data_IF_734158651872
#
_entry.id   IF_734158651872
#
_cell.length_a   1.000
_cell.length_b   1.000
_cell.length_c   1.000
_cell.angle_alpha   90.00
_cell.angle_beta   90.00
_cell.angle_gamma   90.00
#
_symmetry.space_group_name_H-M   'P 1'
#
loop_
_entity.id
_entity.type
_entity.pdbx_description
1 polymer ?
#
# COMPACT_ATOMS: atom_id res chain seq x y z
N UNK A 1 4.78 11.87 2.39
CA UNK A 1 5.74 10.74 3.74
C UNK A 1 5.21 9.20 3.70
N UNK A 2 3.77 8.59 3.88
CA UNK A 2 3.33 7.26 3.63
C UNK A 2 4.12 6.69 2.36
N UNK A 3 3.88 7.12 1.34
CA UNK A 3 4.20 6.41 0.03
C UNK A 3 5.77 6.40 -0.04
N UNK A 4 6.50 7.25 0.62
CA UNK A 4 7.83 6.74 0.87
C UNK A 4 8.53 6.03 1.67
N UNK A 5 7.65 5.80 2.83
CA UNK A 5 7.83 4.70 3.73
C UNK A 5 6.94 3.31 2.90
N UNK A 6 6.05 3.29 2.37
CA UNK A 6 5.90 1.85 1.52
C UNK A 6 6.84 1.78 0.50
N UNK A 7 7.16 2.51 -0.63
CA UNK A 7 8.20 2.18 -1.08
C UNK A 7 9.30 1.88 -0.80
N UNK A 8 9.68 2.28 0.77
CA UNK A 8 11.05 1.74 1.41
C UNK A 8 11.35 0.24 1.84
N UNK A 9 9.73 0.34 2.42
CA UNK A 9 9.91 -1.09 2.90
C UNK A 9 9.56 -1.94 1.58
N UNK A 10 9.31 -1.45 0.60
CA UNK A 10 9.10 -2.67 -0.15
C UNK A 10 10.56 -3.54 -1.14
N UNK A 11 11.34 -2.47 -1.31
CA UNK A 11 12.82 -2.86 -1.32
C UNK A 11 13.77 -2.56 -0.48
N UNK A 12 13.42 -2.75 1.08
CA UNK A 12 14.13 -3.19 2.05
C UNK A 12 14.14 -4.88 2.04
N UNK A 13 12.66 -5.43 2.02
CA UNK A 13 11.79 -6.40 2.30
C UNK A 13 11.78 -7.32 0.90
N UNK A 14 12.17 -7.27 -0.22
CA UNK A 14 12.21 -7.76 -1.65
C UNK A 14 13.05 -8.90 -1.58
N UNK A 15 12.92 -10.27 -1.70
CA UNK A 15 13.22 -11.58 -1.57
C UNK A 15 13.70 -11.99 -0.12
N UNK A 16 13.29 -10.87 1.38
CA UNK A 16 13.90 -11.15 2.81
C UNK A 16 12.88 -12.26 2.65
N UNK A 17 12.75 -12.82 3.97
CA UNK A 17 12.21 -13.48 5.03
C UNK A 17 11.49 -12.16 5.34
N UNK A 18 10.17 -12.39 5.79
CA UNK A 18 9.37 -11.95 6.33
C UNK A 18 9.57 -11.85 8.28
N UNK A 19 9.52 -10.15 8.83
CA UNK A 19 9.53 -10.59 10.56
C UNK A 19 8.31 -11.33 11.08
N UNK A 20 8.72 -12.34 12.13
CA UNK A 20 7.00 -12.04 12.60
C UNK A 20 6.00 -11.28 12.92
N UNK A 21 4.91 -11.18 12.96
CA UNK A 21 4.77 -9.76 13.55
C UNK A 21 4.34 -9.89 15.16
N UNK A 22 4.47 -8.75 15.57
CA UNK A 22 4.50 -8.55 16.46
C UNK A 22 3.23 -7.64 17.43
N UNK A 23 2.32 -7.99 18.53
CA UNK A 23 1.41 -7.29 19.02
C UNK A 23 1.97 -5.53 19.33
N UNK A 24 0.60 -4.79 19.03
CA UNK A 24 1.28 -3.35 19.28
C UNK A 24 1.40 -3.23 20.67
N UNK A 25 0.85 -3.86 21.64
CA UNK A 25 1.22 -3.95 23.34
C UNK A 25 2.55 -3.87 23.23
N UNK A 26 2.95 -4.95 22.98
CA UNK A 26 4.30 -5.55 22.77
C UNK A 26 5.19 -4.60 22.14
N UNK A 27 5.04 -3.75 21.22
CA UNK A 27 6.31 -2.90 20.84
C UNK A 27 5.92 -1.45 21.59
N UNK A 28 4.93 -1.58 22.05
CA UNK A 28 4.21 -0.32 23.02
C UNK A 28 5.37 0.05 24.26
N UNK A 29 5.78 -1.37 24.98
CA UNK A 29 6.62 -1.37 25.91
C UNK A 29 7.98 -1.67 25.67
N UNK A 30 8.58 -1.30 24.21
CA UNK A 30 10.10 -1.46 24.11
C UNK A 30 10.40 -0.43 24.85
N UNK A 31 11.68 -0.33 25.32
CA UNK A 31 12.37 1.30 26.08
C UNK A 31 12.67 1.86 24.73
N UNK A 32 13.19 1.87 23.95
CA UNK A 32 13.38 2.39 22.51
C UNK A 32 11.99 3.22 22.20
N UNK A 33 11.10 2.56 22.05
CA UNK A 33 9.69 3.06 21.69
C UNK A 33 9.35 4.21 22.41
N UNK A 34 9.53 3.77 23.88
CA UNK A 34 8.74 4.64 24.56
C UNK A 34 9.72 6.22 25.05
N UNK A 35 10.68 5.91 25.17
CA UNK A 35 11.47 7.22 24.94
C UNK A 35 11.42 7.72 23.38
N UNK A 36 11.16 7.75 22.60
CA UNK A 36 11.17 8.21 20.89
C UNK A 36 9.21 8.64 20.98
N UNK A 37 8.64 7.95 21.92
CA UNK A 37 7.34 8.55 21.95
C UNK A 37 7.63 9.73 23.44
N UNK A 38 7.90 9.70 24.09
CA UNK A 38 8.41 10.87 25.13
C UNK A 38 8.83 12.04 24.59
N UNK A 39 9.69 11.70 23.42
CA UNK A 39 10.17 13.02 23.08
C UNK A 39 9.28 13.66 21.68
N UNK A 40 8.28 12.93 21.50
CA UNK A 40 6.62 13.64 20.83
C UNK A 40 6.93 12.74 19.50
N UNK A 41 7.26 11.57 18.72
CA UNK A 41 7.28 10.47 18.12
C UNK A 41 5.93 9.68 18.14
N UNK A 42 5.75 9.23 17.03
CA UNK A 42 4.39 8.62 17.21
C UNK A 42 4.38 7.63 15.59
N UNK A 43 4.05 6.43 15.88
CA UNK A 43 3.92 5.56 15.22
C UNK A 43 2.67 5.58 14.00
N UNK A 44 3.29 5.13 12.82
CA UNK A 44 2.30 5.18 11.53
C UNK A 44 2.45 3.55 11.35
N UNK A 45 1.41 3.51 10.35
CA UNK A 45 1.08 1.60 9.71
C UNK A 45 0.97 2.22 8.41
N UNK A 46 2.11 1.33 8.25
CA UNK A 46 2.34 1.72 6.44
C UNK A 46 1.81 0.53 5.77
N UNK A 47 1.37 0.56 4.66
CA UNK A 47 1.09 -0.62 3.67
C UNK A 47 1.84 -1.63 3.56
N UNK A 48 2.21 -2.74 3.55
CA UNK A 48 3.44 -3.32 2.68
C UNK A 48 3.13 -4.04 1.83
N UNK A 49 3.11 -3.95 0.42
CA UNK A 49 2.98 -4.71 -0.79
C UNK A 49 3.97 -4.99 -1.39
N UNK A 50 4.08 -6.34 -1.26
CA UNK A 50 5.04 -7.08 -1.52
C UNK A 50 4.75 -7.47 -3.05
N UNK A 51 6.04 -7.10 -4.35
CA UNK A 51 5.73 -8.22 -5.56
C UNK A 51 6.09 -9.40 -5.58
N UNK A 52 5.10 -10.40 -5.70
CA UNK A 52 5.43 -12.08 -5.43
C UNK A 52 6.36 -12.50 -6.97
N UNK A 53 6.70 -11.47 -7.54
CA UNK A 53 7.03 -11.43 -9.33
C UNK A 53 6.33 -11.92 -9.88
N UNK A 54 5.02 -12.55 -10.25
CA UNK A 54 4.23 -13.70 -10.80
C UNK A 54 3.19 -12.55 -11.41
N UNK A 55 2.82 -12.67 -12.66
CA UNK A 55 2.17 -12.06 -13.37
C UNK A 55 0.82 -12.66 -13.88
N UNK A 56 -0.02 -12.64 -13.09
CA UNK A 56 -1.16 -13.54 -13.49
C UNK A 56 -2.44 -13.14 -14.19
N UNK A 57 -2.73 -13.62 -15.15
CA UNK A 57 -3.94 -13.08 -16.79
C UNK A 57 -5.44 -13.48 -15.58
N UNK A 58 -6.42 -11.95 -15.49
CA UNK A 58 -7.59 -12.01 -14.69
C UNK A 58 -8.42 -11.08 -15.96
N UNK A 59 -9.39 -12.17 -16.36
CA UNK A 59 -10.85 -11.43 -16.68
C UNK A 59 -11.47 -10.58 -16.19
N UNK A 60 -11.54 -9.78 -15.95
CA UNK A 60 -12.47 -8.10 -15.50
C UNK A 60 -13.83 -7.93 -16.35
N UNK A 61 -14.99 -7.74 -15.90
CA UNK A 61 -16.30 -7.07 -16.70
C UNK A 61 -15.97 -5.50 -16.33
N UNK A 62 -16.80 -4.99 -17.14
CA UNK A 62 -17.12 -3.68 -16.87
C UNK A 62 -18.05 -3.19 -18.01
N UNK A 63 -18.39 -1.32 -17.62
CA UNK A 63 -19.84 -0.49 -18.67
C UNK A 63 -18.34 -0.43 -19.42
N UNK A 64 -18.77 -0.33 -21.13
CA UNK A 64 -17.98 0.16 -22.41
C UNK A 64 -17.77 0.84 -22.39
N UNK A 65 -18.31 1.85 -21.93
CA UNK A 65 -17.48 3.23 -21.62
C UNK A 65 -16.35 3.87 -20.57
N UNK A 66 -16.32 2.94 -20.00
CA UNK A 66 -15.00 3.14 -19.00
C UNK A 66 -14.16 2.14 -19.36
N UNK A 67 -14.36 1.18 -20.04
CA UNK A 67 -13.25 0.56 -20.39
C UNK A 67 -12.69 1.43 -21.68
N UNK A 68 -13.18 2.06 -22.28
CA UNK A 68 -12.98 3.08 -23.63
C UNK A 68 -12.60 4.18 -22.98
N UNK A 69 -12.85 4.65 -21.41
CA UNK A 69 -11.85 5.21 -20.78
C UNK A 69 -10.80 5.51 -20.50
N UNK A 70 -10.64 4.21 -19.91
CA UNK A 70 -9.23 3.57 -19.40
C UNK A 70 -8.52 3.21 -20.49
N UNK A 71 -8.72 2.75 -21.52
CA UNK A 71 -7.58 3.05 -23.14
C UNK A 71 -7.38 3.92 -23.48
N UNK A 72 -7.93 5.10 -23.32
CA UNK A 72 -7.33 6.34 -23.91
C UNK A 72 -6.73 6.67 -22.93
N UNK A 73 -7.06 6.56 -21.36
CA UNK A 73 -6.07 7.44 -20.28
C UNK A 73 -5.14 6.56 -20.57
N UNK A 74 -4.65 5.39 -20.58
CA UNK A 74 -3.84 4.48 -20.71
C UNK A 74 -2.23 4.51 -21.87
N UNK A 75 -3.67 5.45 -23.44
CA UNK A 75 -2.99 5.72 -24.36
C UNK A 75 -2.04 7.18 -23.80
N UNK A 76 -2.82 7.71 -23.40
CA UNK A 76 -2.48 9.49 -23.16
C UNK A 76 -1.20 9.35 -22.63
N UNK A 77 -0.94 8.59 -21.74
CA UNK A 77 -0.05 8.52 -20.82
C UNK A 77 1.07 7.19 -21.23
N UNK A 78 0.82 6.51 -22.55
CA UNK A 78 1.89 5.63 -23.26
C UNK A 78 2.17 4.54 -21.69
N UNK A 79 1.02 3.91 -21.39
CA UNK A 79 1.04 2.82 -21.00
C UNK A 79 0.29 1.87 -21.23
N UNK A 80 0.37 0.53 -20.96
CA UNK A 80 -0.94 -0.21 -21.22
C UNK A 80 -1.76 -0.26 -20.18
N UNK A 81 -2.79 -0.94 -20.74
CA UNK A 81 -4.49 -1.00 -19.97
C UNK A 81 -4.45 -1.44 -18.62
N UNK A 82 -3.38 -2.71 -18.86
CA UNK A 82 -3.01 -3.23 -17.39
C UNK A 82 -2.25 -2.58 -16.53
N UNK A 83 -1.17 -2.25 -16.94
CA UNK A 83 -0.30 -0.98 -16.20
C UNK A 83 -1.25 -0.32 -15.33
N UNK A 84 -2.63 0.59 -16.43
CA UNK A 84 -2.92 1.57 -15.69
C UNK A 84 -3.92 1.61 -14.45
N UNK A 85 -4.52 0.09 -15.00
CA UNK A 85 -5.47 -0.44 -13.67
C UNK A 85 -4.45 -0.95 -12.61
N UNK A 86 -3.14 -1.67 -12.38
CA UNK A 86 -2.11 -1.60 -11.36
C UNK A 86 -2.08 -0.63 -10.73
N UNK A 87 -1.87 0.68 -11.52
CA UNK A 87 -1.42 1.93 -10.64
C UNK A 87 -2.59 2.36 -9.94
N UNK A 88 -3.65 2.58 -10.66
CA UNK A 88 -4.94 2.83 -10.17
C UNK A 88 -5.54 1.82 -8.75
N UNK A 89 -5.13 0.45 -9.06
CA UNK A 89 -5.17 -0.35 -7.84
C UNK A 89 -4.32 -0.04 -6.60
N UNK A 90 -2.98 0.35 -6.97
CA UNK A 90 -1.55 0.29 -5.92
C UNK A 90 -2.65 2.01 -4.99
N UNK A 91 -2.49 3.00 -6.12
CA UNK A 91 -2.91 4.04 -5.21
C UNK A 91 -3.83 4.03 -4.34
N UNK A 92 -5.06 3.26 -5.07
CA UNK A 92 -6.20 3.35 -3.85
C UNK A 92 -6.13 1.98 -2.97
N UNK A 93 -5.48 1.06 -2.75
CA UNK A 93 -4.53 0.47 -1.95
C UNK A 93 -3.99 0.93 -1.11
N UNK A 94 -3.24 1.87 -1.19
CA UNK A 94 -2.06 2.89 -0.43
C UNK A 94 -3.05 3.80 0.11
N UNK A 95 -4.11 4.56 -0.55
CA UNK A 95 -5.18 5.60 -0.30
C UNK A 95 -5.60 5.04 0.86
N UNK A 96 -6.59 3.62 0.88
CA UNK A 96 -7.88 3.25 1.84
C UNK A 96 -7.38 2.81 3.16
N UNK A 97 -5.45 2.68 3.60
CA UNK A 97 -5.32 2.56 4.63
C UNK A 97 -5.97 3.81 5.61
N UNK A 98 -6.13 5.03 4.97
CA UNK A 98 -6.47 6.07 5.66
C UNK A 98 -7.80 6.63 6.43
N UNK A 99 -8.90 5.49 5.74
CA UNK A 99 -10.49 5.65 5.87
C UNK A 99 -10.28 4.46 6.88
N UNK A 100 -10.18 3.30 6.86
CA UNK A 100 -10.29 2.81 8.05
C UNK A 100 -10.08 3.01 9.60
N UNK A 101 -9.64 3.80 10.31
CA UNK A 101 -9.00 4.07 11.24
C UNK A 101 -10.45 5.17 11.85
N UNK A 102 -11.23 6.13 10.89
CA UNK A 102 -12.40 6.48 11.49
C UNK A 102 -13.67 5.70 11.67
N UNK A 103 -13.81 4.22 11.13
CA UNK A 103 -14.49 3.48 11.42
C UNK A 103 -14.44 2.85 12.71
N UNK A 104 -13.30 2.88 13.25
CA UNK A 104 -12.72 2.44 14.52
C UNK A 104 -13.11 3.28 15.95
N UNK A 105 -13.34 4.50 16.02
CA UNK A 105 -13.29 5.09 16.92
C UNK A 105 -15.09 5.54 17.16
N UNK A 106 -15.28 4.92 16.46
CA UNK A 106 -17.19 5.12 16.93
C UNK A 106 -17.90 3.83 17.40
#
# INVERSE_FOLDING_TARGET
MLEMASEALMVHLDGEELPSARPLDEILQLEEVREDLAQGCFLVAVPLLLADGRTKRVSITGEAHMIRAIDDAARQRGITRSAFLMQAARNELVGRTRTKREAVRA
#
